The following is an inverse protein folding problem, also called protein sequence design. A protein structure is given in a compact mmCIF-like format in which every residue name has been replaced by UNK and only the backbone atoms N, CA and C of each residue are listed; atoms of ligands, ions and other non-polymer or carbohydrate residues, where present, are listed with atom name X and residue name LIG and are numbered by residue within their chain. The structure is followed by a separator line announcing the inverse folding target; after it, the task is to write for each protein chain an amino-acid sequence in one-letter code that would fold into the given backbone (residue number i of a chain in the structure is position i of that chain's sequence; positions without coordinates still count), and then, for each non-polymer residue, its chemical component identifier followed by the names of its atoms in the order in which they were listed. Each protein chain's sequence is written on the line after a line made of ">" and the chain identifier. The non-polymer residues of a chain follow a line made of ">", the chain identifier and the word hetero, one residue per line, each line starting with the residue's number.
data_IF_613714163561
#
_entry.id   IF_613714163561
#
_cell.length_a   1.000
_cell.length_b   1.000
_cell.length_c   1.000
_cell.angle_alpha   90.00
_cell.angle_beta   90.00
_cell.angle_gamma   90.00
#
_symmetry.space_group_name_H-M   'P 1'
#
loop_
_entity.id
_entity.type
_entity.pdbx_description
1 polymer ?
#
# COMPACT_ATOMS: atom_id res chain seq x y z
N UNK A 1 6.37 -8.24 -19.72
CA UNK A 1 5.81 -7.80 -18.79
C UNK A 1 6.31 -8.11 -17.91
N UNK A 2 7.69 -7.12 -17.31
CA UNK A 2 8.61 -8.28 -16.33
C UNK A 2 7.52 -8.58 -14.92
N UNK A 3 8.15 -9.89 -14.43
CA UNK A 3 7.39 -10.60 -12.92
C UNK A 3 8.71 -10.18 -11.88
N UNK A 4 7.81 -9.53 -10.72
CA UNK A 4 8.58 -9.05 -9.64
C UNK A 4 8.89 -10.33 -8.69
N UNK A 5 9.70 -10.41 -8.02
CA UNK A 5 10.30 -10.87 -6.88
C UNK A 5 10.42 -10.48 -5.76
N UNK A 6 9.53 -10.56 -4.62
CA UNK A 6 9.75 -9.68 -3.14
C UNK A 6 9.85 -10.73 -1.90
N UNK A 7 10.71 -10.36 -1.69
CA UNK A 7 11.35 -11.35 0.52
C UNK A 7 11.49 -10.53 1.13
N UNK A 8 10.58 -10.88 2.19
CA UNK A 8 10.30 -9.90 3.54
C UNK A 8 11.21 -10.44 4.69
N UNK A 9 12.38 -9.44 5.21
CA UNK A 9 12.73 -10.31 6.90
C UNK A 9 12.43 -9.54 8.08
N UNK A 10 12.32 -10.38 9.26
CA UNK A 10 12.01 -9.35 10.62
C UNK A 10 13.60 -8.84 10.84
N UNK A 11 13.79 -7.01 11.05
CA UNK A 11 15.07 -7.14 11.32
C UNK A 11 14.70 -7.18 13.07
N UNK A 12 16.24 -8.06 13.28
CA UNK A 12 16.66 -8.09 14.24
C UNK A 12 17.39 -7.41 15.27
N UNK A 13 17.28 -5.84 15.08
CA UNK A 13 17.88 -4.91 15.59
C UNK A 13 17.79 -3.41 15.20
N UNK A 14 18.38 -1.94 15.58
CA UNK A 14 17.96 -1.17 15.05
C UNK A 14 19.37 -0.40 14.04
N UNK A 15 20.34 -1.59 14.08
CA UNK A 15 21.61 -0.90 13.48
C UNK A 15 21.31 -0.28 11.59
N UNK A 16 20.66 -0.70 11.28
CA UNK A 16 19.65 -0.69 10.04
C UNK A 16 19.90 1.27 9.79
N UNK A 17 19.37 1.43 10.65
CA UNK A 17 18.92 3.29 10.72
C UNK A 17 20.29 3.67 10.67
N UNK A 18 21.84 3.44 10.77
CA UNK A 18 22.81 4.10 10.30
C UNK A 18 23.10 4.26 9.07
N UNK A 19 22.54 3.20 8.31
CA UNK A 19 22.66 3.37 6.50
C UNK A 19 21.77 3.96 5.78
N UNK A 20 20.78 4.29 6.23
CA UNK A 20 19.82 4.64 5.84
C UNK A 20 20.84 6.01 5.23
N UNK A 21 20.19 6.51 3.88
CA UNK A 21 20.14 7.05 2.99
C UNK A 21 19.15 8.30 2.27
N UNK A 22 17.87 8.04 2.99
CA UNK A 22 16.50 8.37 2.83
C UNK A 22 15.73 8.15 3.35
N UNK A 23 14.98 9.05 4.04
CA UNK A 23 13.30 8.95 4.43
C UNK A 23 12.32 9.34 3.69
N UNK A 24 11.32 8.83 3.85
CA UNK A 24 9.68 9.34 3.42
C UNK A 24 8.89 8.65 4.04
N UNK A 25 7.54 10.38 4.63
CA UNK A 25 6.31 9.72 5.03
C UNK A 25 5.71 9.06 4.87
N UNK A 26 5.26 7.75 5.05
CA UNK A 26 4.20 7.09 4.17
C UNK A 26 3.12 7.03 5.33
N UNK A 27 1.92 7.47 4.53
CA UNK A 27 0.51 7.08 5.35
C UNK A 27 -0.21 6.39 4.53
N UNK A 28 -0.87 5.25 4.87
CA UNK A 28 -1.70 4.10 4.26
C UNK A 28 -2.94 3.71 5.02
N UNK A 29 -4.00 3.48 4.30
CA UNK A 29 -5.68 2.54 4.73
C UNK A 29 -5.94 1.77 3.61
N UNK A 30 -6.86 0.66 4.34
CA UNK A 30 -7.85 0.34 3.37
C UNK A 30 -8.68 0.96 3.36
N UNK A 31 -9.59 1.20 2.31
CA UNK A 31 -11.38 1.60 2.33
C UNK A 31 -11.91 0.96 2.52
N UNK A 32 -11.95 -0.55 2.25
CA UNK A 32 -12.47 -1.88 1.87
C UNK A 32 -12.45 -2.78 3.62
N UNK A 33 -13.49 -3.10 4.62
CA UNK A 33 -13.22 -3.96 5.08
C UNK A 33 -12.62 -5.69 4.71
N UNK A 34 -11.91 -6.51 4.73
CA UNK A 34 -11.68 -7.28 4.05
C UNK A 34 -12.57 -8.87 4.71
N UNK A 35 -14.09 -8.61 4.06
CA UNK A 35 -14.77 -9.15 4.46
C UNK A 35 -15.15 -10.59 3.77
N UNK A 36 -15.42 -11.79 4.52
CA UNK A 36 -15.69 -12.71 3.54
C UNK A 36 -16.66 -12.51 2.16
N UNK A 37 -15.98 -12.52 1.18
CA UNK A 37 -16.89 -12.94 -0.77
C UNK A 37 -16.49 -11.45 -0.86
N UNK A 38 -15.25 -10.88 -0.10
CA UNK A 38 -15.11 -9.23 -0.76
C UNK A 38 -13.53 -10.29 -2.18
N UNK A 39 -13.53 -9.31 -3.41
CA UNK A 39 -13.19 -9.86 -4.88
C UNK A 39 -11.74 -8.89 -4.84
N UNK A 40 -11.44 -7.66 -3.96
CA UNK A 40 -10.56 -6.79 -3.72
C UNK A 40 -10.17 -6.31 -2.81
N UNK A 41 -9.15 -5.67 -2.63
CA UNK A 41 -8.32 -5.19 -1.74
C UNK A 41 -8.48 -3.40 -2.50
N UNK A 42 -8.94 -2.65 -1.34
CA UNK A 42 -8.54 -1.40 -2.54
C UNK A 42 -7.68 -0.20 -0.75
N UNK A 43 -6.66 0.12 -1.19
CA UNK A 43 -5.73 0.51 -0.36
C UNK A 43 -5.37 1.88 -0.66
N UNK A 44 -5.33 3.28 -0.26
CA UNK A 44 -5.39 4.55 -0.24
C UNK A 44 -3.76 4.65 0.27
N UNK A 45 -2.50 5.08 -0.69
CA UNK A 45 -1.40 5.61 -0.13
C UNK A 45 -0.94 6.74 0.00
N UNK A 46 -0.37 7.71 0.83
CA UNK A 46 -0.05 9.03 0.19
C UNK A 46 1.92 9.00 0.21
N UNK A 47 2.82 8.66 -0.21
CA UNK A 47 3.95 8.75 -0.13
C UNK A 47 4.52 10.22 -0.47
N UNK A 48 5.13 10.84 0.60
CA UNK A 48 5.62 12.54 0.58
C UNK A 48 4.29 13.33 0.17
N UNK A 49 4.95 13.87 -1.13
CA UNK A 49 4.24 14.83 -2.44
C UNK A 49 3.16 14.06 -2.96
N UNK A 50 2.91 12.69 -3.09
CA UNK A 50 2.27 11.64 -4.14
C UNK A 50 1.04 10.58 -3.56
N UNK A 51 0.27 10.72 -3.73
CA UNK A 51 -0.92 9.58 -3.45
C UNK A 51 -1.28 8.76 -4.45
N UNK A 52 -1.72 7.35 -4.30
CA UNK A 52 -2.50 6.66 -4.89
C UNK A 52 -3.20 5.31 -4.61
N UNK A 53 -4.36 5.24 -5.23
CA UNK A 53 -5.10 4.10 -5.14
C UNK A 53 -4.39 2.59 -5.84
N UNK A 54 -4.55 1.51 -4.68
CA UNK A 54 -4.38 0.37 -5.14
C UNK A 54 -5.01 -0.39 -5.07
N UNK A 55 -5.14 -1.25 -5.90
CA UNK A 55 -6.70 -2.82 -6.11
C UNK A 55 -5.96 -3.82 -6.68
N UNK A 56 -5.78 -4.76 -5.89
CA UNK A 56 -5.48 -6.08 -5.95
C UNK A 56 -6.82 -7.29 -5.95
N UNK A 57 -6.48 -7.68 -6.20
CA UNK A 57 -7.82 -8.86 -6.67
C UNK A 57 -7.55 -9.95 -5.32
N UNK A 58 -8.38 -10.48 -4.69
CA UNK A 58 -8.47 -11.46 -3.86
C UNK A 58 -8.44 -12.83 -3.94
N UNK A 59 -7.28 -13.31 -4.80
CA UNK A 59 -7.16 -14.22 -6.09
C UNK A 59 -6.61 -15.68 -4.91
N UNK A 60 -7.26 -16.61 -4.54
CA UNK A 60 -6.13 -17.70 -3.45
C UNK A 60 -4.78 -18.44 -5.05
N UNK A 61 -3.77 -17.86 -4.67
CA UNK A 61 -2.65 -18.13 -5.43
C UNK A 61 -1.52 -16.82 -4.89
N UNK A 62 -0.37 -17.47 -5.91
CA UNK A 62 1.10 -16.46 -5.82
C UNK A 62 0.80 -15.34 -7.05
N UNK A 63 0.33 -15.61 -7.62
CA UNK A 63 -0.23 -14.35 -8.56
C UNK A 63 -1.92 -13.81 -8.14
N UNK A 64 -1.72 -12.67 -8.53
CA UNK A 64 -3.24 -11.59 -8.57
C UNK A 64 -3.29 -10.76 -9.53
N UNK A 65 -4.29 -10.00 -9.67
CA UNK A 65 -4.35 -8.68 -10.68
C UNK A 65 -4.03 -7.82 -9.32
N UNK A 66 -3.21 -6.69 -10.31
CA UNK A 66 -3.02 -5.62 -9.63
C UNK A 66 -3.40 -4.11 -10.43
N UNK A 67 -3.82 -3.38 -10.00
CA UNK A 67 -3.63 -1.78 -10.71
C UNK A 67 -3.65 -0.88 -9.59
N UNK A 68 -2.70 0.34 -10.05
CA UNK A 68 -2.21 1.30 -9.54
C UNK A 68 -2.59 2.56 -10.28
N UNK A 69 -3.57 3.36 -9.61
CA UNK A 69 -4.02 4.56 -10.18
C UNK A 69 -3.48 6.09 -9.12
N UNK A 70 -2.65 7.00 -10.07
CA UNK A 70 -2.51 8.63 -9.31
C UNK A 70 -3.85 9.14 -8.42
N UNK A 71 -3.69 9.58 -7.99
CA UNK A 71 -4.78 10.20 -6.92
C UNK A 71 -4.14 11.76 -6.57
N UNK A 72 -4.78 12.61 -6.34
CA UNK A 72 -4.80 14.01 -5.52
C UNK A 72 -4.71 13.47 -4.45
N UNK A 73 -3.65 14.49 -3.69
CA UNK A 73 -3.14 14.70 -2.45
C UNK A 73 -3.85 14.77 -1.43
N UNK A 74 -4.97 15.88 -1.74
CA UNK A 74 -5.99 16.55 -0.93
C UNK A 74 -7.22 14.92 -0.79
N UNK A 75 -7.63 14.27 -1.87
CA UNK A 75 -8.79 13.25 -1.84
C UNK A 75 -8.27 12.20 -0.68
N UNK A 76 -6.93 11.79 -1.27
CA UNK A 76 -5.84 10.63 -0.47
C UNK A 76 -6.22 11.13 1.25
N UNK A 77 -5.63 12.31 1.52
CA UNK A 77 -5.49 12.83 2.70
C UNK A 77 -7.14 12.81 3.48
N UNK A 78 -7.98 13.02 2.76
CA UNK A 78 -9.50 12.50 3.49
C UNK A 78 -10.05 11.47 3.55
N UNK A 79 -9.96 10.52 2.00
CA UNK A 79 -10.12 9.16 2.40
C UNK A 79 -9.88 8.42 3.33
N UNK A 80 -7.84 8.84 3.89
CA UNK A 80 -7.35 8.00 4.70
C UNK A 80 -8.03 8.42 6.13
N UNK A 81 -8.58 9.78 6.37
CA UNK A 81 -8.77 10.51 7.81
C UNK A 81 -10.06 9.95 7.94
N UNK A 82 -11.76 9.51 6.84
CA UNK A 82 -12.69 9.38 7.02
C UNK A 82 -13.30 8.07 7.00
N UNK A 83 -12.51 7.35 5.91
CA UNK A 83 -13.22 6.56 4.85
C UNK A 83 -11.94 5.19 5.62
N UNK A 84 -11.35 5.50 5.46
CA UNK A 84 -10.38 4.00 5.92
C UNK A 84 -10.03 3.77 6.94
N UNK A 85 -10.39 2.07 7.42
CA UNK A 85 -10.45 1.16 8.55
C UNK A 85 -9.19 0.98 9.17
#
# INVERSE_FOLDING_TARGET
>A
MAREIERKFLLTNEQWRSDVSSTSHLAQGYLTTLSAGARASVRVRIATDSAYLNIKSMTLGMARDEFEYPIPLADAAHMLAQLCS
#
